data_IF_353550130064
#
_entry.id   IF_353550130064
#
_cell.length_a   1.000
_cell.length_b   1.000
_cell.length_c   1.000
_cell.angle_alpha   90.00
_cell.angle_beta   90.00
_cell.angle_gamma   90.00
#
_symmetry.space_group_name_H-M   'P 1'
#
loop_
_entity.id
_entity.type
_entity.pdbx_description
1 polymer ?
#
# COMPACT_ATOMS: atom_id res chain seq x y z
N UNK A 1 7.65 9.76 15.19
CA UNK A 1 7.91 10.41 13.71
C UNK A 1 9.59 10.22 13.63
N UNK A 2 10.40 10.38 14.12
CA UNK A 2 11.57 10.39 14.29
C UNK A 2 12.23 8.72 14.16
N UNK A 3 11.55 8.37 15.23
CA UNK A 3 12.30 6.66 15.45
C UNK A 3 11.17 5.89 14.13
N UNK A 4 10.69 5.85 14.04
CA UNK A 4 9.55 5.43 12.72
C UNK A 4 10.24 5.39 11.54
N UNK A 5 11.10 6.88 11.20
CA UNK A 5 11.99 6.93 9.77
C UNK A 5 12.84 5.92 10.16
N UNK A 6 14.05 6.15 11.32
CA UNK A 6 15.19 5.69 11.47
C UNK A 6 14.86 4.02 11.13
N UNK A 7 14.00 3.63 11.67
CA UNK A 7 13.51 2.15 11.49
C UNK A 7 13.28 1.50 9.97
N UNK A 8 12.84 2.78 9.36
CA UNK A 8 11.74 2.52 7.91
C UNK A 8 13.44 2.50 6.83
N UNK A 9 14.38 3.19 7.60
CA UNK A 9 15.76 3.60 6.57
C UNK A 9 16.71 2.74 7.04
N UNK A 10 16.62 1.71 8.28
CA UNK A 10 17.43 1.01 8.48
C UNK A 10 17.08 -0.37 7.89
N UNK A 11 15.83 -0.44 7.51
CA UNK A 11 14.80 -1.71 7.20
C UNK A 11 15.11 -1.22 5.55
N UNK A 12 15.30 -0.28 5.11
CA UNK A 12 15.59 0.23 3.53
C UNK A 12 17.38 -0.68 3.37
N UNK A 13 17.85 0.16 4.08
CA UNK A 13 19.30 -0.07 3.77
C UNK A 13 19.99 -1.48 4.06
N UNK A 14 19.06 -2.25 4.97
CA UNK A 14 18.88 -3.77 4.91
C UNK A 14 18.75 -4.46 3.62
N UNK A 15 17.89 -3.85 3.23
CA UNK A 15 16.97 -4.26 1.96
C UNK A 15 17.84 -4.37 0.66
N UNK A 16 18.43 -2.91 0.31
CA UNK A 16 19.45 -2.55 0.16
C UNK A 16 20.54 -3.28 -0.21
N UNK A 17 21.35 -3.69 0.83
CA UNK A 17 22.36 -4.91 1.33
C UNK A 17 22.35 -5.85 0.57
N UNK A 18 20.86 -6.44 0.94
CA UNK A 18 20.79 -7.40 0.68
C UNK A 18 20.66 -7.88 -1.13
N UNK A 19 20.30 -7.09 -1.92
CA UNK A 19 20.20 -6.95 -3.07
C UNK A 19 20.59 -6.17 -3.90
N UNK A 20 21.88 -5.57 -3.41
CA UNK A 20 23.22 -4.84 -4.24
C UNK A 20 24.09 -5.36 -4.26
N UNK A 21 24.56 -6.05 -2.76
CA UNK A 21 25.59 -6.23 -2.74
C UNK A 21 25.88 -7.93 -2.29
N UNK A 22 24.81 -8.71 -1.57
CA UNK A 22 25.04 -10.08 -1.27
C UNK A 22 24.02 -10.84 -3.17
N UNK A 23 23.24 -9.85 -3.60
CA UNK A 23 22.82 -10.94 -4.51
C UNK A 23 22.90 -10.00 -5.98
N UNK A 24 23.68 -9.12 -6.08
CA UNK A 24 23.82 -8.52 -7.41
C UNK A 24 22.68 -8.26 -8.10
N UNK A 25 22.09 -7.98 -7.70
CA UNK A 25 20.73 -7.61 -8.58
C UNK A 25 20.64 -6.70 -9.81
N UNK A 26 20.56 -6.63 -10.96
CA UNK A 26 20.64 -5.63 -11.79
C UNK A 26 18.98 -4.97 -12.29
N UNK A 27 17.79 -3.81 -11.54
CA UNK A 27 16.94 -4.13 -11.91
C UNK A 27 16.98 -3.54 -13.96
N UNK A 28 15.81 -4.27 -13.77
CA UNK A 28 15.38 -4.42 -15.21
C UNK A 28 13.72 -4.39 -15.25
N UNK A 29 13.26 -3.47 -16.48
CA UNK A 29 11.79 -3.69 -16.47
C UNK A 29 11.09 -5.21 -16.81
N UNK A 30 9.80 -5.42 -15.50
CA UNK A 30 9.74 -6.78 -15.76
C UNK A 30 8.58 -6.95 -17.12
N UNK A 31 8.78 -7.72 -17.96
CA UNK A 31 8.12 -8.23 -19.36
C UNK A 31 6.74 -8.42 -19.07
N UNK A 32 6.26 -7.97 -19.65
CA UNK A 32 4.71 -8.10 -19.89
C UNK A 32 4.08 -9.21 -19.26
N UNK A 33 4.28 -10.18 -19.79
CA UNK A 33 4.10 -11.86 -19.86
C UNK A 33 4.17 -12.16 -18.87
N UNK A 34 5.50 -11.71 -17.77
CA UNK A 34 5.28 -12.36 -16.51
C UNK A 34 4.49 -11.47 -15.42
N UNK A 35 3.95 -10.33 -15.84
CA UNK A 35 2.56 -9.79 -14.39
C UNK A 35 1.73 -10.97 -13.40
N UNK A 36 1.16 -11.98 -14.92
CA UNK A 36 0.56 -12.96 -13.41
C UNK A 36 1.17 -13.13 -12.81
N UNK A 37 1.96 -13.93 -13.32
CA UNK A 37 3.16 -14.71 -12.00
C UNK A 37 3.79 -13.64 -10.99
N UNK A 38 3.92 -12.42 -11.35
CA UNK A 38 4.36 -11.31 -10.44
C UNK A 38 3.02 -11.14 -9.66
N UNK A 39 1.60 -11.33 -9.99
CA UNK A 39 0.92 -11.03 -9.46
C UNK A 39 0.24 -12.35 -8.29
N UNK A 40 0.04 -13.07 -8.69
CA UNK A 40 0.34 -14.47 -8.20
C UNK A 40 1.29 -14.81 -6.97
N UNK A 41 2.64 -14.38 -7.17
CA UNK A 41 3.43 -14.49 -6.24
C UNK A 41 3.36 -13.46 -5.06
N UNK A 42 3.18 -11.96 -5.71
CA UNK A 42 2.35 -11.21 -4.76
C UNK A 42 1.43 -11.43 -3.42
N UNK A 43 0.66 -12.21 -4.30
CA UNK A 43 -0.44 -12.80 -3.45
C UNK A 43 -0.18 -13.47 -2.68
N UNK A 44 -0.15 -14.80 -3.35
CA UNK A 44 1.13 -15.79 -2.23
C UNK A 44 1.76 -15.93 -1.11
N UNK A 45 2.36 -14.64 -0.95
CA UNK A 45 3.50 -13.38 -0.17
C UNK A 45 2.87 -12.79 0.94
N UNK A 46 2.08 -11.98 0.28
CA UNK A 46 1.77 -10.72 0.81
C UNK A 46 0.18 -11.13 1.88
N UNK A 47 -0.95 -12.02 0.91
CA UNK A 47 -2.01 -12.26 1.71
C UNK A 47 -1.58 -12.95 3.13
N UNK A 48 -1.21 -13.96 3.07
CA UNK A 48 -0.92 -14.76 4.29
C UNK A 48 0.03 -14.22 5.73
N UNK A 49 0.77 -13.31 5.12
CA UNK A 49 2.03 -12.66 5.96
C UNK A 49 1.04 -11.25 6.40
N UNK A 50 0.12 -10.62 5.28
CA UNK A 50 -0.56 -8.89 6.25
C UNK A 50 -1.55 -10.16 7.03
N UNK A 51 -2.11 -11.39 6.65
CA UNK A 51 -3.13 -11.91 7.68
C UNK A 51 -2.86 -12.37 8.86
N UNK A 52 -1.82 -13.07 8.66
CA UNK A 52 -0.87 -13.64 9.99
C UNK A 52 -0.25 -13.05 11.15
N UNK A 53 0.25 -11.74 10.42
CA UNK A 53 0.31 -10.51 11.30
C UNK A 53 -0.52 -9.61 11.85
N UNK A 54 -1.12 -9.65 11.53
CA UNK A 54 -2.46 -9.01 11.83
C UNK A 54 -3.43 -9.69 13.49
N UNK A 55 -3.49 -11.60 12.79
CA UNK A 55 -3.87 -12.54 13.47
C UNK A 55 -2.61 -12.57 15.19
N UNK A 56 -0.84 -12.05 14.71
CA UNK A 56 -0.49 -11.98 15.62
C UNK A 56 -0.61 -11.10 16.46
N UNK A 57 -0.72 -9.74 16.15
CA UNK A 57 -1.13 -8.58 17.00
C UNK A 57 -2.64 -8.72 17.46
N UNK A 58 -3.21 -9.76 16.88
CA UNK A 58 -4.01 -9.53 18.17
C UNK A 58 -4.75 -10.82 18.82
N UNK A 59 -3.62 -11.55 18.91
CA UNK A 59 -3.19 -12.87 19.86
C UNK A 59 -4.16 -14.02 19.23
N UNK A 60 -5.02 -13.71 18.14
CA UNK A 60 -6.12 -14.40 18.15
C UNK A 60 -6.17 -14.83 16.55
N UNK A 61 -7.06 -15.68 16.09
CA UNK A 61 -7.37 -15.51 14.80
C UNK A 61 -8.78 -14.65 14.47
N UNK A 62 -8.60 -13.90 12.96
CA UNK A 62 -9.39 -12.96 13.26
C UNK A 62 -10.59 -13.63 11.97
N UNK A 63 -11.98 -13.42 12.57
CA UNK A 63 -12.90 -14.30 11.32
C UNK A 63 -13.28 -12.77 10.43
N UNK A 64 -13.17 -12.83 9.62
CA UNK A 64 -13.46 -11.67 8.96
C UNK A 64 -15.18 -11.84 8.24
N UNK A 65 -15.91 -10.41 8.41
CA UNK A 65 -17.09 -10.15 7.73
C UNK A 65 -17.26 -9.13 6.33
N UNK A 66 -17.79 -10.52 5.51
CA UNK A 66 -17.23 -10.37 4.43
C UNK A 66 -18.08 -9.05 3.82
N UNK A 67 -18.68 -7.95 4.77
CA UNK A 67 -19.62 -6.75 3.87
C UNK A 67 -18.11 -6.26 4.58
N UNK A 68 -17.77 -6.12 5.26
CA UNK A 68 -16.94 -5.25 5.53
C UNK A 68 -16.11 -4.64 5.62
N UNK A 69 -15.37 -6.13 5.46
CA UNK A 69 -14.15 -6.51 4.26
C UNK A 69 -14.01 -6.49 3.03
N UNK A 70 -14.89 -6.05 2.42
CA UNK A 70 -15.27 -5.67 1.11
C UNK A 70 -15.44 -4.06 0.68
N UNK A 71 -15.95 -4.18 1.83
CA UNK A 71 -15.89 -2.20 1.69
C UNK A 71 -14.71 -1.69 2.37
N UNK A 72 -13.90 -2.55 3.04
CA UNK A 72 -12.68 -1.64 3.48
C UNK A 72 -11.57 -1.73 1.91
N UNK A 73 -11.91 -2.94 1.33
CA UNK A 73 -11.15 -3.36 -0.19
C UNK A 73 -11.04 -2.27 -1.27
N UNK A 74 -12.70 -2.31 -1.91
CA UNK A 74 -13.33 -1.05 -2.22
C UNK A 74 -12.98 0.09 -2.17
N UNK A 75 -12.63 0.72 -0.95
CA UNK A 75 -12.68 2.33 -0.14
C UNK A 75 -11.19 2.07 -0.51
N UNK A 76 -10.55 1.13 -0.33
CA UNK A 76 -8.86 1.26 -0.65
C UNK A 76 -8.64 1.24 -1.85
N UNK A 77 -8.98 0.39 -2.74
CA UNK A 77 -8.72 0.72 -4.34
C UNK A 77 -8.89 1.96 -4.58
N UNK A 78 -10.31 2.48 -4.43
CA UNK A 78 -10.78 3.73 -5.15
C UNK A 78 -9.86 5.00 -4.43
N UNK A 79 -9.85 5.02 -3.24
CA UNK A 79 -9.04 6.47 -3.01
C UNK A 79 -7.55 6.04 -3.08
N UNK A 80 -7.04 4.95 -2.60
CA UNK A 80 -5.46 5.01 -3.62
C UNK A 80 -5.52 5.52 -5.36
N UNK A 81 -6.26 4.74 -5.78
CA UNK A 81 -6.27 5.45 -7.28
C UNK A 81 -6.30 6.32 -7.55
N UNK A 82 -7.10 7.62 -6.55
CA UNK A 82 -7.11 8.68 -7.04
C UNK A 82 -6.11 9.60 -6.17
N UNK A 83 -5.55 8.89 -5.02
CA UNK A 83 -4.76 9.61 -4.15
C UNK A 83 -3.21 9.33 -4.96
N UNK A 84 -3.22 8.03 -5.40
CA UNK A 84 -1.80 8.44 -6.35
C UNK A 84 -1.66 9.66 -7.75
N UNK A 85 -2.95 9.74 -8.22
CA UNK A 85 -2.48 10.49 -9.47
C UNK A 85 -3.18 11.64 -8.74
N UNK A 86 -3.90 12.03 -7.90
CA UNK A 86 -3.60 13.21 -7.51
C UNK A 86 -2.48 13.88 -6.56
N UNK A 87 -1.94 12.77 -5.96
CA UNK A 87 -0.51 12.96 -5.41
C UNK A 87 0.16 13.35 -6.58
N UNK A 88 0.91 12.43 -7.00
CA UNK A 88 1.56 12.82 -8.17
C UNK A 88 1.05 14.28 -8.96
N UNK A 89 0.27 13.99 -9.56
CA UNK A 89 -0.22 15.44 -10.23
C UNK A 89 0.59 17.11 -9.41
N UNK A 90 -0.08 16.67 -8.12
CA UNK A 90 0.65 17.99 -7.45
C UNK A 90 1.83 18.18 -6.90
N UNK A 91 2.46 16.60 -6.93
CA UNK A 91 4.06 17.15 -6.89
C UNK A 91 4.84 17.54 -8.33
N UNK A 92 3.92 16.91 -9.10
CA UNK A 92 4.70 17.53 -10.72
C UNK A 92 4.63 18.85 -10.83
N UNK A 93 3.12 19.07 -10.43
CA UNK A 93 2.71 20.78 -10.70
C UNK A 93 3.95 21.62 -9.43
N UNK A 94 3.91 21.19 -8.25
CA UNK A 94 4.43 21.66 -6.97
C UNK A 94 6.50 21.74 -7.39
N UNK A 95 6.63 20.77 -7.29
CA UNK A 95 8.40 19.97 -7.40
C UNK A 95 9.10 19.87 -8.60
N UNK A 96 7.75 20.22 -9.56
CA UNK A 96 8.41 20.04 -11.13
C UNK A 96 8.78 18.32 -11.69
N UNK A 97 8.75 17.49 -10.58
CA UNK A 97 8.91 16.16 -11.04
C UNK A 97 7.77 15.40 -10.60
N UNK A 98 7.69 14.28 -10.81
CA UNK A 98 6.60 13.32 -10.46
C UNK A 98 7.77 12.55 -8.87
N UNK A 99 6.76 12.12 -8.07
CA UNK A 99 7.63 11.15 -6.93
C UNK A 99 8.04 9.50 -6.83
N UNK A 100 7.79 9.24 -7.96
CA UNK A 100 7.67 8.07 -8.53
C UNK A 100 7.46 7.35 -9.56
N UNK A 101 7.54 6.16 -10.35
CA UNK A 101 7.69 5.74 -11.42
C UNK A 101 6.98 4.26 -11.05
N UNK A 102 5.94 3.71 -11.54
CA UNK A 102 5.51 1.99 -11.68
C UNK A 102 6.42 1.77 -12.63
N UNK A 103 7.42 0.40 -12.38
CA UNK A 103 7.93 -0.40 -13.28
C UNK A 103 7.15 -1.94 -13.79
N UNK A 104 5.88 -2.31 -12.55
CA UNK A 104 5.50 -3.64 -12.74
C UNK A 104 4.25 -3.19 -13.40
N UNK A 105 4.07 -3.64 -14.67
CA UNK A 105 2.68 -3.58 -15.02
C UNK A 105 2.15 -2.00 -15.25
N UNK A 106 3.37 -0.63 -15.95
CA UNK A 106 2.67 0.48 -15.84
C UNK A 106 1.82 0.87 -16.48
N UNK A 107 1.08 1.70 -16.55
CA UNK A 107 -0.11 2.75 -17.10
C UNK A 107 -0.07 3.97 -16.89
N UNK A 108 -0.38 4.87 -17.74
CA UNK A 108 -0.32 6.49 -17.59
C UNK A 108 0.96 6.71 -17.47
N UNK A 109 1.81 6.41 -18.37
CA UNK A 109 3.34 6.96 -18.37
C UNK A 109 3.57 6.47 -16.99
N UNK A 110 3.19 5.61 -16.60
CA UNK A 110 4.11 4.86 -15.07
C UNK A 110 3.57 5.88 -13.56
N UNK A 111 3.14 6.85 -14.07
CA UNK A 111 2.28 7.17 -12.44
C UNK A 111 1.50 6.05 -11.79
N UNK A 112 0.95 5.14 -12.63
CA UNK A 112 -0.35 4.18 -11.70
C UNK A 112 0.69 2.72 -12.65
N UNK A 113 -0.11 1.60 -11.81
CA UNK A 113 0.27 0.14 -11.90
C UNK A 113 -0.96 0.08 -12.12
N UNK A 114 -1.66 -1.32 -12.99
CA UNK A 114 -2.66 -2.02 -13.35
C UNK A 114 -2.63 -3.22 -11.98
N UNK A 115 -1.60 -3.03 -11.47
CA UNK A 115 -1.23 -4.39 -10.35
C UNK A 115 -1.55 -3.42 -9.07
N UNK A 116 -1.81 -1.90 -9.14
CA UNK A 116 -2.67 -1.46 -8.37
C UNK A 116 -4.21 -1.64 -7.87
N UNK A 117 -4.51 -2.12 -9.28
CA UNK A 117 -5.98 -3.32 -8.48
C UNK A 117 -6.27 -4.06 -8.03
N UNK A 118 -5.21 -5.00 -7.60
CA UNK A 118 -4.88 -5.89 -6.62
C UNK A 118 -3.68 -5.52 -4.89
N UNK A 119 -2.79 -5.04 -5.56
CA UNK A 119 -2.24 -4.66 -4.62
C UNK A 119 -3.02 -3.84 -3.11
N UNK A 120 -3.76 -2.55 -3.61
CA UNK A 120 -5.04 -1.18 -3.13
C UNK A 120 -6.20 -2.33 -2.35
N UNK A 121 -6.63 -3.46 -2.92
CA UNK A 121 -7.81 -3.87 -2.68
C UNK A 121 -7.23 -4.63 -1.31
N UNK A 122 -5.72 -5.49 -1.33
CA UNK A 122 -5.12 -6.28 -0.86
C UNK A 122 -4.41 -5.63 0.92
N UNK A 123 -4.32 -4.22 0.72
CA UNK A 123 -3.98 -3.54 1.80
C UNK A 123 -5.25 -3.10 2.03
N UNK A 124 -6.15 -2.65 1.82
CA UNK A 124 -7.65 -2.36 2.27
C UNK A 124 -8.36 -3.52 3.24
N UNK A 125 -7.90 -4.71 2.75
CA UNK A 125 -8.17 -6.18 3.65
C UNK A 125 -7.01 -6.18 4.61
N UNK A 126 -5.75 -5.80 4.81
CA UNK A 126 -5.03 -5.82 5.81
C UNK A 126 -5.65 -4.50 7.03
N UNK A 127 -5.82 -3.38 6.33
CA UNK A 127 -6.15 -2.40 7.19
C UNK A 127 -7.79 -2.91 8.28
N UNK A 128 -8.57 -3.43 7.48
CA UNK A 128 -9.43 -4.30 8.46
C UNK A 128 -9.19 -5.37 9.20
N UNK A 129 -8.60 -6.04 9.20
CA UNK A 129 -8.27 -7.03 10.13
C UNK A 129 -7.04 -6.24 11.22
N UNK A 130 -6.02 -4.85 10.72
CA UNK A 130 -5.18 -4.16 11.70
C UNK A 130 -6.44 -3.44 12.39
N UNK A 131 -7.45 -2.80 12.24
CA UNK A 131 -8.33 -2.26 13.16
C UNK A 131 -9.28 -3.04 13.99
N UNK A 132 -9.29 -4.54 13.19
CA UNK A 132 -9.58 -5.60 14.28
C UNK A 132 -8.88 -5.85 15.22
N UNK A 133 -7.45 -6.13 15.22
CA UNK A 133 -6.26 -6.23 15.91
C UNK A 133 -6.45 -5.47 17.27
N UNK A 134 -6.40 -3.96 16.89
CA UNK A 134 -6.28 -2.82 17.37
C UNK A 134 -7.13 -3.02 18.43
N UNK A 135 -8.40 -3.18 18.33
CA UNK A 135 -9.85 -3.53 18.87
C UNK A 135 -9.59 -4.68 19.91
N UNK A 136 -8.73 -5.61 19.11
CA UNK A 136 -8.96 -6.79 20.36
C UNK A 136 -8.37 -6.98 21.37
N UNK A 137 -6.61 -6.84 21.05
CA UNK A 137 -5.68 -6.33 22.40
C UNK A 137 -5.49 -4.92 22.74
N UNK A 138 -5.61 -5.27 24.26
CA UNK A 138 -5.45 -4.35 24.87
C UNK A 138 -4.46 -3.45 25.19
N UNK A 139 -3.44 -4.19 24.76
CA UNK A 139 -1.79 -3.21 24.49
C UNK A 139 -1.86 -2.49 23.51
N UNK A 140 -2.36 -2.46 22.67
CA UNK A 140 -2.79 -1.76 21.25
C UNK A 140 -3.74 -0.47 21.39
N UNK A 141 -4.10 -0.58 22.83
CA UNK A 141 -5.64 0.92 22.68
C UNK A 141 -4.98 2.24 22.47
N UNK A 142 -3.25 2.17 23.02
CA UNK A 142 -3.18 3.63 22.62
C UNK A 142 -3.33 3.90 20.98
N UNK A 143 -2.82 3.15 20.10
CA UNK A 143 -3.02 2.73 18.69
C UNK A 143 -4.09 3.11 18.18
N UNK A 144 -5.31 2.76 18.80
CA UNK A 144 -6.83 2.66 18.36
C UNK A 144 -7.12 4.15 18.04
N UNK A 145 -6.82 5.04 18.23
CA UNK A 145 -7.49 7.02 18.16
C UNK A 145 -7.29 6.69 16.81
N UNK A 146 -7.64 7.93 16.21
CA UNK A 146 -7.92 8.44 14.69
C UNK A 146 -5.78 8.76 14.45
N UNK A 147 -5.87 9.46 15.04
CA UNK A 147 -4.42 9.96 14.97
C UNK A 147 -3.68 8.98 14.90
N UNK A 148 -3.50 7.88 15.91
CA UNK A 148 -2.57 7.49 16.20
C UNK A 148 -2.77 5.92 14.59
N UNK A 149 -3.76 6.22 14.36
CA UNK A 149 -4.37 5.01 13.19
C UNK A 149 -3.86 5.92 11.52
N UNK A 150 -3.55 7.14 11.72
CA UNK A 150 -3.67 7.58 10.29
C UNK A 150 -2.16 7.64 10.58
N UNK A 151 -0.87 8.11 11.29
CA UNK A 151 0.70 8.44 11.90
C UNK A 151 0.89 6.88 11.20
N UNK A 152 -0.05 5.04 11.55
CA UNK A 152 0.19 3.85 11.40
C UNK A 152 -0.41 3.50 10.28
N UNK A 153 -0.44 4.34 9.86
CA UNK A 153 -1.77 4.21 7.86
C UNK A 153 0.24 4.40 7.26
N UNK A 154 0.32 5.92 7.71
CA UNK A 154 1.84 6.59 7.00
C UNK A 154 2.43 5.67 6.68
N UNK A 155 3.20 5.05 7.90
CA UNK A 155 4.25 4.00 8.42
C UNK A 155 3.76 2.76 8.11
N UNK A 156 2.89 2.20 7.85
CA UNK A 156 3.12 0.83 7.43
C UNK A 156 2.73 0.76 5.62
N UNK A 157 2.18 1.95 5.50
CA UNK A 157 1.97 1.96 3.74
C UNK A 157 3.52 2.34 3.23
N UNK A 158 4.50 3.31 3.82
CA UNK A 158 5.77 2.89 3.11
C UNK A 158 6.70 2.01 3.85
N UNK A 159 6.32 1.47 4.86
CA UNK A 159 7.44 0.01 5.42
C UNK A 159 6.19 -0.83 4.28
N UNK A 160 5.49 -0.85 3.49
CA UNK A 160 5.32 -2.35 2.66
C UNK A 160 5.36 -1.96 1.22
N UNK A 161 5.56 -0.56 1.20
CA UNK A 161 6.39 -0.39 -0.26
C UNK A 161 7.73 -0.91 -0.20
N UNK A 162 8.84 -0.13 1.15
CA UNK A 162 10.11 -0.75 1.12
C UNK A 162 9.95 -2.77 0.90
N UNK A 163 8.92 -3.22 1.83
CA UNK A 163 8.63 -4.88 1.61
C UNK A 163 8.41 -5.53 0.29
N UNK A 164 7.85 -4.47 -0.32
CA UNK A 164 6.95 -4.39 -2.12
C UNK A 164 8.32 -4.61 -2.87
N UNK A 165 8.82 -3.39 -2.93
CA UNK A 165 10.44 -3.81 -3.87
C UNK A 165 11.33 -4.39 -3.60
N UNK A 166 11.28 -5.19 -2.45
CA UNK A 166 12.45 -5.89 -1.89
C UNK A 166 12.03 -7.16 -2.23
N UNK A 167 10.45 -7.76 -2.55
CA UNK A 167 10.33 -8.49 -2.83
C UNK A 167 10.05 -8.70 -4.47
N UNK A 168 10.06 -7.17 -5.10
CA UNK A 168 9.50 -7.22 -6.75
C UNK A 168 11.23 -7.59 -7.23
N UNK A 169 11.92 -6.73 -6.27
CA UNK A 169 13.49 -6.71 -7.30
C UNK A 169 13.94 -8.06 -6.68
N UNK A 170 13.82 -8.43 -5.60
CA UNK A 170 14.28 -10.08 -5.31
C UNK A 170 13.95 -11.18 -5.71
N UNK A 171 13.26 -11.50 -6.72
CA UNK A 171 12.25 -12.13 -7.46
C UNK A 171 12.15 -12.07 -8.55
N UNK A 172 12.13 -10.68 -8.97
CA UNK A 172 11.71 -10.61 -10.66
C UNK A 172 12.74 -9.34 -11.14
N UNK A 173 13.46 -9.13 -10.46
CA UNK A 173 14.79 -8.27 -10.71
C UNK A 173 14.24 -7.00 -11.63
N UNK A 174 12.59 -6.34 -10.94
CA UNK A 174 12.23 -5.37 -11.01
C UNK A 174 11.72 -4.54 -9.84
N UNK A 175 12.41 -3.46 -9.86
CA UNK A 175 11.53 -2.21 -8.95
C UNK A 175 10.06 -2.04 -9.08
N UNK A 176 8.98 -2.14 -8.59
CA UNK A 176 7.71 -2.31 -8.24
C UNK A 176 7.27 -0.89 -8.76
N UNK A 177 7.92 0.09 -7.77
CA UNK A 177 8.03 1.36 -8.29
C UNK A 177 9.26 1.97 -7.59
N UNK A 178 9.72 2.75 -8.12
CA UNK A 178 11.08 3.47 -7.85
C UNK A 178 10.75 5.17 -7.67
N UNK A 179 10.93 5.26 -6.56
CA UNK A 179 11.08 6.61 -6.51
C UNK A 179 12.19 7.62 -6.75
N UNK A 180 12.17 8.46 -6.94
CA UNK A 180 13.29 9.73 -7.50
C UNK A 180 14.00 9.88 -6.90
N UNK A 181 13.87 10.69 -5.08
CA UNK A 181 14.73 10.72 -4.18
C UNK A 181 14.82 9.72 -3.03
N UNK A 182 16.27 9.42 -3.35
CA UNK A 182 16.98 7.98 -3.00
C UNK A 182 16.88 7.60 -1.16
N UNK A 183 16.31 8.85 -0.49
CA UNK A 183 16.43 9.18 1.10
C UNK A 183 15.95 7.45 1.70
N UNK A 184 15.52 6.61 1.33
CA UNK A 184 14.98 5.17 1.43
C UNK A 184 15.76 4.38 0.01
N UNK A 185 16.56 4.26 -0.27
CA UNK A 185 17.00 3.52 -1.77
C UNK A 185 16.01 3.30 -3.09
N UNK A 186 15.53 4.18 -2.96
CA UNK A 186 14.64 4.18 -3.80
C UNK A 186 13.48 3.66 -3.55
N UNK A 187 13.40 2.63 -2.49
CA UNK A 187 11.89 1.99 -2.35
C UNK A 187 10.51 2.97 -1.53
N UNK A 188 11.21 3.96 -1.49
CA UNK A 188 10.49 4.67 -0.41
C UNK A 188 10.64 6.11 -0.41
N UNK A 189 10.12 7.44 0.38
CA UNK A 189 10.80 8.33 0.26
C UNK A 189 10.20 9.28 1.43
N UNK A 190 11.07 9.78 2.22
CA UNK A 190 10.46 11.19 3.27
C UNK A 190 9.10 11.73 2.70
N UNK A 191 9.14 11.93 1.35
CA UNK A 191 8.24 13.05 0.91
C UNK A 191 6.62 12.39 0.77
N UNK A 192 6.81 10.99 0.73
CA UNK A 192 5.04 10.42 0.80
C UNK A 192 4.72 10.31 1.92
N UNK A 193 5.42 10.77 3.35
CA UNK A 193 4.96 10.45 4.43
C UNK A 193 3.81 11.48 4.60
N UNK A 194 3.56 12.69 3.79
CA UNK A 194 2.56 13.86 4.46
C UNK A 194 1.30 13.38 3.15
N UNK A 195 1.39 13.05 1.74
CA UNK A 195 0.39 13.03 1.40
C UNK A 195 -0.43 11.55 2.10
N UNK A 196 0.48 10.27 2.50
CA UNK A 196 0.10 8.94 3.34
C UNK A 196 -1.07 9.90 4.37
N UNK A 197 -0.56 10.77 5.32
CA UNK A 197 -1.10 11.48 6.38
C UNK A 197 -2.43 12.02 5.94
N UNK A 198 -2.10 12.57 4.90
CA UNK A 198 -3.39 13.24 4.31
C UNK A 198 -4.35 12.76 4.06
N UNK A 199 -4.24 11.60 3.27
CA UNK A 199 -5.27 10.79 2.31
C UNK A 199 -5.38 9.63 3.48
N UNK A 200 -4.87 9.17 4.41
CA UNK A 200 -5.25 8.47 5.23
C UNK A 200 -6.07 8.99 6.41
N UNK A 201 -6.18 9.81 6.59
CA UNK A 201 -7.07 10.95 7.55
C UNK A 201 -8.31 10.72 6.36
N UNK A 202 -7.90 11.19 5.51
CA UNK A 202 -9.24 11.25 4.39
C UNK A 202 -10.23 9.91 4.05
N UNK A 203 -9.28 8.83 3.85
CA UNK A 203 -9.70 7.84 3.81
C UNK A 203 -10.28 7.05 5.37
N UNK A 204 -9.85 7.26 6.47
CA UNK A 204 -10.12 6.60 8.08
C UNK A 204 -11.87 7.52 8.28
N UNK A 205 -11.89 8.52 7.76
CA UNK A 205 -13.33 9.63 7.63
C UNK A 205 -14.17 8.94 6.93
N UNK A 206 -13.66 8.76 5.76
CA UNK A 206 -14.66 8.05 4.37
C UNK A 206 -15.27 6.55 4.72
N UNK A 207 -14.13 6.00 5.34
CA UNK A 207 -14.50 4.07 5.89
C UNK A 207 -15.53 4.31 6.99
N UNK A 208 -15.18 5.27 8.07
CA UNK A 208 -16.06 5.55 9.20
C UNK A 208 -17.24 5.75 8.55
N UNK A 209 -17.62 6.99 8.06
CA UNK A 209 -19.03 6.94 7.25
C UNK A 209 -20.00 6.02 6.46
N UNK A 210 -18.87 5.41 5.99
CA UNK A 210 -19.49 4.47 4.69
C UNK A 210 -19.79 3.08 5.98
N UNK A 211 -18.77 2.65 7.01
CA UNK A 211 -19.14 1.72 8.11
C UNK A 211 -20.90 1.61 8.66
N UNK A 212 -21.11 2.34 8.97
CA UNK A 212 -22.52 3.41 9.01
C UNK A 212 -23.52 2.81 8.48
N UNK A 213 -23.60 2.54 7.08
CA UNK A 213 -24.49 2.18 6.25
C UNK A 213 -24.74 0.63 6.13
N UNK A 214 -26.13 0.06 5.97
CA UNK A 214 -26.59 -0.69 6.12
C UNK A 214 -25.97 -2.29 4.59
N UNK A 215 -26.04 -1.04 3.79
CA UNK A 215 -25.38 -2.09 2.07
C UNK A 215 -24.57 -2.17 2.33
N UNK A 216 -23.20 -2.57 3.01
CA UNK A 216 -21.83 -2.48 3.12
C UNK A 216 -20.93 -3.15 1.65
N UNK A 217 -21.73 -4.29 1.01
CA UNK A 217 -21.43 -4.87 0.71
C UNK A 217 -21.39 -4.58 -0.90
N UNK A 218 -22.30 -3.86 -0.81
CA UNK A 218 -23.05 -3.31 -2.59
C UNK A 218 -22.16 -1.96 -2.81
N UNK A 219 -22.11 -1.70 -1.57
CA UNK A 219 -20.91 -0.20 -1.84
C UNK A 219 -19.79 -0.73 -1.78
N UNK A 220 -19.11 -1.51 -1.22
CA UNK A 220 -17.47 -1.93 -1.47
C UNK A 220 -17.44 -2.41 -2.85
N UNK A 221 -18.00 -3.03 -3.62
CA UNK A 221 -18.07 -3.64 -5.03
C UNK A 221 -18.48 -2.31 -5.89
N UNK A 222 -19.14 -1.62 -5.66
CA UNK A 222 -19.01 -0.37 -6.31
C UNK A 222 -18.18 0.49 -6.13
N UNK A 223 -17.61 0.64 -5.19
CA UNK A 223 -15.81 1.57 -4.99
C UNK A 223 -15.25 0.64 -5.38
N UNK A 224 -15.07 -0.65 -5.88
CA UNK A 224 -14.01 -1.28 -6.27
C UNK A 224 -14.05 -1.35 -8.00
N UNK A 225 -15.26 -1.26 -8.34
CA UNK A 225 -15.91 -1.44 -9.50
C UNK A 225 -15.42 0.19 -10.19
N UNK A 226 -15.52 1.05 -9.45
CA UNK A 226 -14.92 2.35 -9.98
C UNK A 226 -13.85 2.91 -9.63
N UNK A 227 -12.74 2.43 -8.87
CA UNK A 227 -11.94 2.24 -9.11
C UNK A 227 -11.32 1.63 -10.02
N UNK A 228 -11.64 0.69 -10.55
CA UNK A 228 -10.56 -0.21 -12.13
C UNK A 228 -11.32 0.83 -12.99
N UNK A 229 -12.70 1.39 -13.16
CA UNK A 229 -13.02 2.06 -14.04
C UNK A 229 -11.86 3.35 -14.66
N UNK A 230 -11.26 4.03 -13.12
CA UNK A 230 -10.71 4.88 -12.52
C UNK A 230 -9.56 4.69 -13.79
N UNK A 231 -8.84 3.57 -13.11
CA UNK A 231 -7.61 2.91 -13.91
C UNK A 231 -7.60 2.76 -15.52
N UNK A 232 -8.46 2.51 -15.64
CA UNK A 232 -8.69 2.31 -16.87
C UNK A 232 -9.47 2.93 -18.10
N UNK A 233 -10.20 4.18 -17.58
CA UNK A 233 -10.32 5.28 -18.08
C UNK A 233 -9.50 6.46 -17.96
N UNK A 234 -7.93 6.24 -17.38
CA UNK A 234 -7.34 7.11 -17.40
C UNK A 234 -6.58 7.36 -18.44
N UNK A 235 -6.04 8.65 -19.37
CA UNK A 235 -5.43 8.14 -20.78
C UNK A 235 -3.61 8.14 -20.12
#
# INVERSE_FOLDING_TARGET
>A
MLLAYVLLKALSAAGGWLLWEVLDITPTPLPAERNAVFLTSFLLVFAPVLYLSTCALARRFLRPRVDTLVLYMGTTCLCATLGEVGTDTLCVALLKRPLWLYHVWPVNHGYTSAAGLVTWPLYGGFLYFLHQALRANPRLRPFNGDGAKVLLLAVDAMLLEICLNVFSLGLFQSFFFFYFRGDLQHFSTGEIFVPYVVLGYAGLKLLAFLERRRHRLAMGLALQALGILCVLAMP
#
